data_IF_040515000005
#
_entry.id   IF_040515000005
#
_cell.length_a   1.000
_cell.length_b   1.000
_cell.length_c   1.000
_cell.angle_alpha   90.00
_cell.angle_beta   90.00
_cell.angle_gamma   90.00
#
_symmetry.space_group_name_H-M   'P 1'
#
loop_
_entity.id
_entity.type
_entity.pdbx_description
1 polymer ?
#
# COMPACT_ATOMS: atom_id res chain seq x y z
N UNK A 1 15.12 -0.87 37.32
CA UNK A 1 15.52 -0.14 36.95
C UNK A 1 14.88 0.43 35.59
N UNK A 2 13.33 1.01 35.69
CA UNK A 2 12.67 0.95 34.17
C UNK A 2 13.37 1.73 33.08
N UNK A 3 13.36 1.31 31.69
CA UNK A 3 13.54 2.21 30.66
C UNK A 3 12.42 2.48 30.28
N UNK A 4 11.16 3.66 30.80
CA UNK A 4 10.25 4.27 29.95
C UNK A 4 10.28 4.61 28.47
N UNK A 5 10.13 3.95 27.64
CA UNK A 5 9.90 3.79 26.53
C UNK A 5 9.06 5.61 26.46
N UNK A 6 9.51 6.90 26.60
CA UNK A 6 8.62 8.49 26.06
C UNK A 6 8.05 7.75 24.86
N UNK A 7 6.44 7.14 24.54
CA UNK A 7 5.60 7.71 24.03
C UNK A 7 5.88 9.66 23.52
N UNK A 8 7.08 9.56 22.49
CA UNK A 8 7.05 10.97 22.08
C UNK A 8 5.59 11.57 21.11
N UNK A 9 5.19 12.39 21.80
CA UNK A 9 3.93 13.31 20.90
C UNK A 9 3.94 13.09 19.81
N UNK A 10 3.62 12.90 18.46
CA UNK A 10 3.76 13.00 17.44
C UNK A 10 3.54 14.15 16.94
N UNK A 11 4.70 14.69 16.24
CA UNK A 11 4.59 16.10 16.34
C UNK A 11 4.05 16.11 14.63
N UNK A 12 3.03 16.90 14.72
CA UNK A 12 1.79 17.42 13.96
C UNK A 12 2.35 18.69 13.28
N UNK A 13 2.48 18.69 12.13
CA UNK A 13 3.27 19.75 11.18
C UNK A 13 1.31 20.87 10.55
N UNK A 14 1.64 21.78 11.01
CA UNK A 14 0.57 22.80 9.81
C UNK A 14 0.82 23.18 8.39
N UNK A 15 -0.09 23.07 7.68
CA UNK A 15 0.10 23.57 5.88
C UNK A 15 1.47 24.19 5.94
N UNK A 16 1.58 25.25 6.26
CA UNK A 16 2.26 26.19 5.94
C UNK A 16 3.84 25.71 6.41
N UNK A 17 4.11 24.89 7.57
CA UNK A 17 5.27 24.39 7.51
C UNK A 17 5.41 23.30 6.44
N UNK A 18 4.52 22.10 6.36
CA UNK A 18 4.41 21.41 5.60
C UNK A 18 4.96 21.64 4.06
N UNK A 19 4.34 22.83 3.78
CA UNK A 19 4.80 23.66 2.46
C UNK A 19 6.17 24.70 1.99
N UNK A 20 6.81 24.58 3.34
CA UNK A 20 8.01 25.07 3.62
C UNK A 20 8.70 23.76 3.40
N UNK A 21 8.74 22.59 3.55
CA UNK A 21 9.64 21.29 4.36
C UNK A 21 9.88 21.11 2.67
N UNK A 22 8.72 20.35 1.88
CA UNK A 22 8.00 19.98 0.64
C UNK A 22 8.25 21.06 -0.27
N UNK A 23 8.52 22.27 -0.30
CA UNK A 23 8.78 23.39 -1.19
C UNK A 23 7.56 23.31 -2.47
N UNK A 24 6.40 23.41 -1.82
CA UNK A 24 5.27 23.02 -2.54
C UNK A 24 4.74 24.06 -3.61
N UNK A 25 5.06 24.15 -4.32
CA UNK A 25 4.48 24.75 -5.44
C UNK A 25 2.71 24.87 -5.46
N UNK A 26 2.09 25.83 -6.09
CA UNK A 26 0.90 25.87 -6.58
C UNK A 26 0.01 24.89 -7.29
N UNK A 27 0.87 24.46 -7.92
CA UNK A 27 0.78 23.17 -8.96
C UNK A 27 1.10 22.04 -8.33
N UNK A 28 1.65 21.82 -7.65
CA UNK A 28 1.93 20.79 -7.10
C UNK A 28 1.50 20.39 -5.83
N UNK A 29 0.66 20.94 -4.71
CA UNK A 29 -0.23 20.88 -4.03
C UNK A 29 -1.73 20.85 -4.59
N UNK A 30 -2.11 21.60 -6.01
CA UNK A 30 -2.90 20.88 -6.57
C UNK A 30 -3.11 19.31 -7.33
N UNK A 31 -2.11 19.10 -7.17
CA UNK A 31 -1.53 17.37 -7.67
C UNK A 31 -2.01 16.73 -6.39
N UNK A 32 -1.16 17.00 -5.31
CA UNK A 32 -1.18 16.29 -4.26
C UNK A 32 -2.42 16.45 -3.40
N UNK A 33 -3.54 17.22 -3.92
CA UNK A 33 -5.10 17.49 -3.42
C UNK A 33 -5.91 16.46 -4.12
N UNK A 34 -5.29 16.12 -5.72
CA UNK A 34 -6.28 15.12 -6.33
C UNK A 34 -6.04 13.40 -5.76
N UNK A 35 -4.84 13.66 -5.37
CA UNK A 35 -4.57 12.40 -4.95
C UNK A 35 -4.94 11.77 -3.49
N UNK A 36 -5.52 12.85 -2.69
CA UNK A 36 -6.23 13.31 -1.28
C UNK A 36 -5.65 12.70 -0.03
N UNK A 37 -4.11 13.16 -0.70
CA UNK A 37 -3.49 13.08 0.39
C UNK A 37 -3.05 15.06 1.60
N UNK A 38 -3.60 15.81 0.82
CA UNK A 38 -3.82 16.90 1.24
C UNK A 38 -5.07 16.92 2.38
N UNK A 39 -5.06 17.28 3.80
CA UNK A 39 -6.32 16.82 4.79
C UNK A 39 -7.18 18.13 4.49
N UNK A 40 -8.03 18.26 4.83
CA UNK A 40 -9.51 19.33 5.48
C UNK A 40 -8.54 19.95 6.65
N UNK A 41 -8.23 18.85 7.60
CA UNK A 41 -7.69 19.71 9.16
C UNK A 41 -6.89 20.39 9.12
N UNK A 42 -5.79 20.16 7.89
CA UNK A 42 -4.66 20.96 7.81
C UNK A 42 -3.26 20.66 9.22
N UNK A 43 -3.94 19.02 9.43
CA UNK A 43 -2.81 18.64 10.64
C UNK A 43 -2.49 17.17 9.74
N UNK A 44 -0.53 17.30 10.00
CA UNK A 44 -0.21 15.63 9.50
C UNK A 44 0.90 15.69 10.05
N UNK A 45 0.79 14.46 10.33
CA UNK A 45 1.85 13.54 11.27
C UNK A 45 3.52 13.88 10.30
N UNK A 46 4.43 12.73 10.88
CA UNK A 46 5.73 12.32 9.74
C UNK A 46 5.47 11.78 9.05
N UNK A 47 4.64 10.63 9.64
CA UNK A 47 4.42 9.79 7.97
C UNK A 47 3.33 10.35 6.97
N UNK A 48 2.53 11.30 7.21
CA UNK A 48 1.99 12.18 5.91
C UNK A 48 3.26 12.74 5.69
N UNK A 49 3.71 13.09 5.72
CA UNK A 49 5.09 14.31 5.70
C UNK A 49 5.27 13.50 4.37
N UNK A 50 5.95 12.30 4.87
CA UNK A 50 6.99 11.22 3.72
C UNK A 50 6.47 10.59 2.63
N UNK A 51 4.84 10.14 2.92
CA UNK A 51 3.55 9.90 1.63
C UNK A 51 3.76 11.51 0.84
N UNK A 52 4.07 11.91 0.97
CA UNK A 52 3.72 13.52 0.33
C UNK A 52 4.80 13.72 -0.04
N UNK A 53 5.84 13.72 0.17
CA UNK A 53 7.33 13.29 -0.49
C UNK A 53 7.72 12.58 -1.37
N UNK A 54 7.21 10.88 -1.00
CA UNK A 54 7.08 10.34 -2.15
C UNK A 54 6.37 10.31 -3.13
N UNK A 55 5.30 11.10 -3.14
CA UNK A 55 4.09 11.13 -3.96
C UNK A 55 4.96 12.19 -4.94
N UNK A 56 5.36 13.52 -4.23
CA UNK A 56 5.90 14.48 -5.41
C UNK A 56 7.59 14.07 -6.04
N UNK A 57 8.22 13.31 -5.52
CA UNK A 57 9.02 12.42 -6.16
C UNK A 57 8.34 11.53 -7.59
N UNK A 58 7.53 11.05 -7.21
CA UNK A 58 6.78 10.47 -8.86
C UNK A 58 6.53 10.81 -9.46
N UNK A 59 5.88 12.45 -9.20
CA UNK A 59 5.23 12.91 -10.33
C UNK A 59 6.60 13.53 -10.56
N UNK A 60 7.73 13.79 -10.19
CA UNK A 60 8.45 14.96 -10.72
C UNK A 60 9.48 13.39 -11.90
N UNK A 61 9.41 12.51 -11.53
CA UNK A 61 9.81 11.42 -12.34
C UNK A 61 8.53 11.06 -13.71
N UNK A 62 7.87 11.79 -13.23
CA UNK A 62 6.93 11.97 -14.78
C UNK A 62 5.71 10.97 -14.33
N UNK A 63 5.40 10.24 -13.34
CA UNK A 63 4.28 9.37 -13.17
C UNK A 63 3.12 10.68 -13.10
N UNK A 64 1.62 10.57 -14.27
CA UNK A 64 0.66 10.99 -13.34
C UNK A 64 -0.12 10.93 -11.98
N UNK A 65 -1.26 11.81 -11.76
CA UNK A 65 -1.77 11.90 -10.93
C UNK A 65 -2.63 10.53 -10.85
N UNK A 66 -2.97 10.50 -12.11
CA UNK A 66 -4.16 9.07 -12.24
C UNK A 66 -3.22 8.03 -12.01
N UNK A 67 -2.12 7.95 -12.62
CA UNK A 67 -1.39 6.42 -12.52
C UNK A 67 -0.82 6.22 -10.93
N UNK A 68 -0.96 7.19 -10.12
CA UNK A 68 -0.53 7.11 -8.94
C UNK A 68 -1.77 6.64 -8.05
N UNK A 69 -2.91 7.63 -8.39
CA UNK A 69 -4.33 7.14 -7.35
C UNK A 69 -4.48 5.39 -7.89
N UNK A 70 -4.76 5.10 -9.26
CA UNK A 70 -4.82 4.06 -9.76
C UNK A 70 -4.28 2.48 -9.03
N UNK A 71 -2.38 3.05 -9.03
CA UNK A 71 -1.54 2.04 -8.48
C UNK A 71 -2.11 1.86 -6.48
N UNK A 72 -2.31 3.07 -6.04
CA UNK A 72 -2.60 3.22 -4.45
C UNK A 72 -4.10 2.40 -4.52
N UNK A 73 -4.87 2.93 -5.14
CA UNK A 73 -6.24 1.92 -5.54
C UNK A 73 -6.42 0.38 -5.11
N UNK A 74 -5.17 0.02 -6.76
CA UNK A 74 -5.10 -1.53 -6.37
C UNK A 74 -4.28 -2.12 -5.42
N UNK A 75 -3.40 -1.44 -4.78
CA UNK A 75 -2.55 -1.73 -3.22
C UNK A 75 -2.87 -2.04 -2.40
N UNK A 76 -4.31 -1.38 -1.85
CA UNK A 76 -4.97 -1.42 -1.40
C UNK A 76 -5.80 -2.75 -1.12
N UNK A 77 -6.45 -2.98 -1.95
CA UNK A 77 -6.88 -3.44 -2.71
C UNK A 77 -6.66 -5.35 -2.85
N UNK A 78 -5.09 -4.89 -3.08
CA UNK A 78 -4.46 -6.76 -3.04
C UNK A 78 -3.85 -6.82 -1.87
N UNK A 79 -3.69 -5.66 -0.69
CA UNK A 79 -3.10 -5.54 0.73
C UNK A 79 -3.77 -4.61 1.35
N UNK A 80 -4.83 -4.85 1.94
CA UNK A 80 -5.45 -4.00 3.15
C UNK A 80 -4.71 -3.68 4.61
N UNK A 81 -3.93 -4.55 4.48
CA UNK A 81 -2.74 -4.39 5.77
C UNK A 81 -2.21 -3.08 5.72
N UNK A 82 -1.84 -2.46 4.11
CA UNK A 82 -1.29 -1.30 3.85
C UNK A 82 -1.46 -0.21 4.35
N UNK A 83 -1.63 0.52 5.38
CA UNK A 83 -1.94 1.89 5.80
C UNK A 83 -2.22 2.82 4.84
N UNK A 84 -0.64 2.79 4.57
CA UNK A 84 0.13 4.36 3.40
C UNK A 84 1.57 3.33 2.68
N UNK A 85 0.83 2.83 1.75
CA UNK A 85 1.56 2.33 0.56
C UNK A 85 2.84 3.36 0.07
N UNK A 86 2.51 4.38 -0.15
CA UNK A 86 3.60 5.95 -0.64
C UNK A 86 4.97 5.94 0.30
N UNK A 87 4.59 5.09 2.16
CA UNK A 87 5.60 4.87 2.78
C UNK A 87 6.10 3.62 3.06
N UNK A 88 5.34 2.59 2.93
CA UNK A 88 5.65 1.31 2.85
C UNK A 88 5.96 0.17 1.54
N UNK A 89 5.43 1.07 0.54
CA UNK A 89 5.68 0.67 -0.55
C UNK A 89 6.79 0.65 -1.31
N UNK A 90 8.31 0.77 -2.39
CA UNK A 90 8.84 1.23 -2.99
C UNK A 90 8.31 1.56 -4.17
N UNK A 91 8.13 2.58 -4.59
CA UNK A 91 7.91 3.06 -6.39
C UNK A 91 9.31 3.36 -6.85
N UNK A 92 8.64 3.10 -8.35
CA UNK A 92 9.66 3.51 -9.47
C UNK A 92 9.26 4.03 -10.97
N UNK A 93 9.26 4.79 -11.61
CA UNK A 93 8.73 5.53 -12.55
C UNK A 93 10.36 4.70 -13.91
N UNK A 94 9.69 3.91 -14.88
CA UNK A 94 10.32 3.43 -15.91
C UNK A 94 9.46 3.32 -16.93
N UNK A 95 10.08 4.09 -18.28
CA UNK A 95 9.42 3.89 -19.36
C UNK A 95 8.72 4.65 -19.55
N UNK A 96 7.97 5.75 -18.38
CA UNK A 96 6.32 6.65 -18.36
C UNK A 96 5.53 5.56 -17.98
N UNK A 97 5.67 4.32 -16.80
CA UNK A 97 5.27 3.44 -16.28
C UNK A 97 5.33 3.56 -15.25
N UNK A 98 4.65 3.67 -13.93
CA UNK A 98 4.63 3.94 -12.82
C UNK A 98 4.91 1.89 -12.25
N UNK A 99 5.98 1.76 -11.64
CA UNK A 99 5.93 -0.11 -10.97
C UNK A 99 6.48 0.33 -9.51
N UNK A 100 5.62 -0.66 -8.77
CA UNK A 100 6.30 -1.18 -6.62
C UNK A 100 6.86 -2.01 -7.05
N UNK A 101 7.60 -2.00 -6.25
CA UNK A 101 8.89 -2.97 -6.03
C UNK A 101 8.57 -4.15 -4.67
N UNK A 102 8.42 -4.96 -4.58
CA UNK A 102 8.60 -5.53 -3.12
C UNK A 102 9.70 -6.77 -3.49
N UNK A 103 10.48 -6.38 -2.41
CA UNK A 103 12.10 -7.21 -2.45
C UNK A 103 12.84 -7.03 -3.59
N UNK A 104 13.03 -8.16 -4.51
CA UNK A 104 14.03 -7.69 -5.72
C UNK A 104 12.86 -7.97 -7.02
N UNK A 105 11.75 -7.67 -6.86
CA UNK A 105 10.37 -7.95 -7.96
C UNK A 105 10.21 -6.94 -8.10
N UNK A 106 9.84 -6.49 -9.47
CA UNK A 106 9.21 -4.74 -9.77
C UNK A 106 7.68 -5.61 -10.56
N UNK A 107 6.53 -4.90 -10.07
CA UNK A 107 5.47 -5.46 -11.09
C UNK A 107 4.21 -3.85 -11.09
N UNK A 108 3.72 -4.08 -12.06
CA UNK A 108 2.81 -3.03 -12.44
C UNK A 108 1.76 -2.92 -11.03
N UNK A 109 1.62 -2.19 -10.57
CA UNK A 109 0.37 -2.32 -9.24
C UNK A 109 -0.69 -2.66 -9.37
N UNK A 110 -1.26 -1.73 -10.66
CA UNK A 110 -2.31 -2.32 -11.06
C UNK A 110 -3.07 -3.34 -11.43
N UNK A 111 -2.35 -4.56 -12.36
CA UNK A 111 -2.02 -5.35 -12.95
C UNK A 111 -1.51 -6.81 -12.10
N UNK A 112 -0.86 -6.71 -11.24
CA UNK A 112 -0.30 -7.37 -10.56
C UNK A 112 0.98 -8.26 -11.34
N UNK A 113 1.37 -7.55 -12.74
CA UNK A 113 2.35 -8.28 -14.05
C UNK A 113 3.63 -7.84 -13.52
N UNK A 114 4.23 -9.20 -13.27
CA UNK A 114 6.02 -8.65 -12.70
C UNK A 114 6.60 -8.10 -14.37
N UNK A 115 7.06 -6.83 -14.07
CA UNK A 115 8.13 -6.52 -15.04
C UNK A 115 9.35 -6.64 -14.73
N UNK A 116 9.91 -7.85 -15.46
CA UNK A 116 11.48 -8.55 -15.92
C UNK A 116 12.26 -7.30 -16.51
N UNK A 117 13.33 -7.24 -16.12
CA UNK A 117 14.24 -6.16 -16.28
C UNK A 117 15.69 -7.66 -17.13
N UNK A 118 14.75 -7.51 -18.25
CA UNK A 118 15.54 -8.26 -19.26
C UNK A 118 16.86 -7.08 -19.44
N UNK A 119 17.82 -7.76 -18.83
CA UNK A 119 19.10 -7.19 -19.50
C UNK A 119 19.66 -8.03 -20.68
N UNK A 120 19.80 -7.80 -21.40
CA UNK A 120 20.58 -8.94 -22.72
C UNK A 120 21.94 -9.47 -22.31
N UNK A 121 22.53 -8.63 -21.63
CA UNK A 121 24.00 -8.77 -20.81
C UNK A 121 24.36 -9.74 -19.91
N UNK A 122 23.19 -9.58 -18.94
CA UNK A 122 23.27 -10.29 -17.38
C UNK A 122 22.26 -11.23 -16.88
N UNK A 123 21.75 -12.10 -18.03
CA UNK A 123 21.27 -13.23 -17.16
C UNK A 123 21.50 -13.93 -16.80
N UNK A 124 21.63 -13.72 -15.15
CA UNK A 124 21.81 -14.57 -13.78
C UNK A 124 20.58 -15.81 -13.58
N UNK A 125 21.50 -16.81 -13.33
CA UNK A 125 20.38 -17.97 -12.80
C UNK A 125 19.35 -17.35 -12.11
N UNK A 126 19.51 -16.69 -11.00
CA UNK A 126 18.08 -15.86 -10.57
C UNK A 126 16.96 -15.27 -11.35
N UNK A 127 17.51 -14.66 -12.72
CA UNK A 127 15.99 -14.04 -13.10
C UNK A 127 15.42 -15.68 -14.39
N UNK A 128 16.49 -16.75 -14.92
CA UNK A 128 15.78 -17.88 -15.43
C UNK A 128 15.05 -18.07 -14.12
N UNK A 129 15.15 -18.60 -12.71
CA UNK A 129 14.54 -19.39 -11.86
C UNK A 129 13.02 -18.08 -11.61
N UNK A 130 13.39 -16.86 -11.99
CA UNK A 130 11.96 -16.27 -11.57
C UNK A 130 10.81 -16.19 -12.64
N UNK A 131 11.55 -16.55 -14.22
CA UNK A 131 10.96 -16.94 -15.27
C UNK A 131 10.38 -17.57 -15.61
N UNK A 132 10.69 -19.34 -14.53
CA UNK A 132 10.39 -20.51 -14.67
C UNK A 132 9.06 -20.72 -13.67
N UNK A 133 8.95 -19.69 -12.73
CA UNK A 133 8.20 -19.88 -11.49
C UNK A 133 6.68 -19.41 -11.73
N UNK A 134 6.57 -18.20 -12.90
CA UNK A 134 5.53 -17.48 -13.46
C UNK A 134 4.66 -16.80 -12.28
N UNK A 135 4.81 -17.07 -11.02
CA UNK A 135 4.05 -16.65 -10.02
C UNK A 135 4.41 -15.18 -9.74
N UNK A 136 3.67 -14.22 -9.77
CA UNK A 136 3.78 -13.13 -9.01
C UNK A 136 3.73 -13.41 -7.48
N UNK A 137 4.64 -12.71 -6.99
CA UNK A 137 4.74 -13.44 -5.80
C UNK A 137 3.82 -11.99 -5.02
N UNK A 138 2.80 -12.56 -4.45
CA UNK A 138 1.70 -11.47 -3.73
C UNK A 138 2.60 -10.64 -2.70
N UNK A 139 2.12 -9.44 -2.51
CA UNK A 139 3.18 -8.47 -1.13
C UNK A 139 3.52 -9.08 -0.17
N UNK A 140 2.39 -10.23 0.52
CA UNK A 140 2.55 -10.82 1.25
C UNK A 140 2.13 -12.35 0.69
N UNK A 141 2.25 -13.45 1.56
CA UNK A 141 1.84 -14.85 1.30
C UNK A 141 0.65 -14.95 1.35
N UNK A 142 -0.26 -15.43 0.72
CA UNK A 142 -1.67 -15.53 0.65
C UNK A 142 -1.81 -16.12 2.46
N UNK A 143 -1.41 -16.71 3.10
CA UNK A 143 -1.85 -16.89 4.02
C UNK A 143 -1.43 -15.79 5.01
N UNK A 144 -0.54 -14.85 4.95
CA UNK A 144 -0.43 -13.75 6.03
C UNK A 144 -1.81 -12.16 5.71
N UNK A 145 -1.93 -12.65 4.53
CA UNK A 145 -3.09 -11.85 4.01
C UNK A 145 -4.35 -12.54 4.60
N UNK A 146 -4.71 -13.76 4.72
CA UNK A 146 -5.49 -14.17 5.04
C UNK A 146 -6.25 -13.58 6.69
N UNK A 147 -4.79 -13.90 7.17
CA UNK A 147 -4.55 -13.54 8.66
C UNK A 147 -5.09 -11.95 9.07
N UNK A 148 -4.37 -11.14 8.15
CA UNK A 148 -4.81 -9.83 8.44
C UNK A 148 -6.03 -9.81 7.81
N UNK A 149 -6.85 -9.86 7.20
CA UNK A 149 -8.32 -10.07 7.34
C UNK A 149 -9.10 -10.82 8.10
N UNK A 150 -8.65 -11.66 8.71
CA UNK A 150 -9.38 -12.32 9.51
C UNK A 150 -9.39 -11.34 10.75
N UNK A 151 -8.38 -10.58 11.50
CA UNK A 151 -8.31 -9.80 12.56
C UNK A 151 -9.23 -8.84 12.07
N UNK A 152 -9.02 -8.34 11.01
CA UNK A 152 -9.73 -6.96 10.74
C UNK A 152 -11.30 -7.69 10.92
N UNK A 153 -11.77 -8.47 10.00
CA UNK A 153 -13.27 -9.30 10.10
C UNK A 153 -13.47 -9.59 11.43
N UNK A 154 -12.81 -10.14 12.44
CA UNK A 154 -13.30 -9.96 14.21
C UNK A 154 -13.21 -8.85 14.34
N UNK A 155 -12.98 -7.89 14.24
CA UNK A 155 -12.95 -6.15 15.01
C UNK A 155 -14.11 -5.55 14.16
N UNK A 156 -14.96 -6.02 13.25
CA UNK A 156 -15.84 -5.34 12.33
C UNK A 156 -17.23 -5.85 13.08
N UNK A 157 -17.01 -7.90 13.11
CA UNK A 157 -18.10 -8.28 13.72
C UNK A 157 -18.32 -8.49 15.13
N UNK A 158 -17.67 -7.77 15.92
CA UNK A 158 -17.91 -7.37 17.08
C UNK A 158 -19.02 -5.72 17.31
N UNK A 159 -19.03 -5.58 16.17
CA UNK A 159 -20.02 -4.23 15.41
C UNK A 159 -21.48 -3.96 14.97
N UNK A 160 -22.57 -4.35 15.33
CA UNK A 160 -23.64 -4.54 14.48
C UNK A 160 -23.51 -3.62 13.14
N UNK A 161 -23.16 -2.47 13.62
CA UNK A 161 -23.22 -1.70 11.74
C UNK A 161 -22.17 -2.09 11.20
N UNK A 162 -21.34 -3.14 11.32
CA UNK A 162 -20.44 -3.13 10.31
C UNK A 162 -20.40 -4.73 10.11
N UNK A 163 -21.64 -5.05 10.44
CA UNK A 163 -21.75 -6.67 10.17
C UNK A 163 -21.44 -7.38 8.74
N UNK A 164 -22.22 -6.10 7.94
CA UNK A 164 -21.79 -6.39 6.31
C UNK A 164 -20.32 -6.30 5.66
N UNK A 165 -19.19 -5.38 6.30
CA UNK A 165 -18.32 -5.32 6.08
C UNK A 165 -17.35 -6.28 6.80
N UNK A 166 -17.73 -6.63 7.67
CA UNK A 166 -17.01 -8.30 8.18
C UNK A 166 -17.38 -9.34 7.56
N UNK A 167 -18.53 -9.53 7.04
CA UNK A 167 -18.87 -10.89 6.10
C UNK A 167 -17.81 -10.21 4.42
N UNK A 168 -17.87 -9.15 4.61
CA UNK A 168 -16.91 -9.20 2.71
C UNK A 168 -15.74 -9.25 3.66
N UNK A 169 -15.13 -9.16 4.56
CA UNK A 169 -13.91 -9.75 5.09
C UNK A 169 -13.71 -11.05 5.06
N UNK A 170 -14.47 -11.49 6.07
CA UNK A 170 -14.59 -13.29 5.88
C UNK A 170 -14.58 -14.00 4.66
N UNK A 171 -15.23 -13.41 3.58
CA UNK A 171 -15.62 -13.72 2.12
C UNK A 171 -14.22 -13.64 1.77
N UNK A 172 -13.37 -12.65 2.28
CA UNK A 172 -11.97 -12.56 2.14
C UNK A 172 -10.52 -13.42 2.24
N UNK A 173 -10.97 -13.70 3.66
CA UNK A 173 -10.63 -14.67 3.96
C UNK A 173 -10.34 -15.85 3.26
N UNK A 174 -11.70 -16.18 3.02
CA UNK A 174 -11.54 -17.64 2.46
C UNK A 174 -11.59 -17.84 0.99
N UNK A 175 -11.21 -16.28 0.06
CA UNK A 175 -10.71 -16.40 -1.30
C UNK A 175 -9.35 -16.73 -1.18
N UNK A 176 -8.48 -16.20 -0.23
CA UNK A 176 -7.22 -16.15 -0.02
C UNK A 176 -6.78 -17.79 0.74
N UNK A 177 -6.95 -18.19 1.46
CA UNK A 177 -7.22 -19.38 1.98
C UNK A 177 -8.85 -19.99 2.41
N UNK A 178 -9.13 -21.12 1.37
CA UNK A 178 -9.74 -22.06 1.68
C UNK A 178 -10.36 -23.06 2.34
N UNK A 179 -9.10 -22.98 3.01
CA UNK A 179 -8.48 -23.95 4.50
C UNK A 179 -9.24 -22.97 5.40
N UNK A 180 -9.31 -22.14 5.62
CA UNK A 180 -9.25 -21.45 7.13
C UNK A 180 -11.03 -21.44 7.90
N UNK A 181 -10.87 -22.46 8.45
CA UNK A 181 -11.95 -23.24 9.39
C UNK A 181 -12.22 -21.85 10.25
N UNK A 182 -11.91 -20.73 10.70
CA UNK A 182 -12.09 -20.04 11.45
C UNK A 182 -13.59 -18.80 10.71
N UNK A 183 -12.76 -18.70 9.59
CA UNK A 183 -13.62 -17.96 8.80
C UNK A 183 -15.07 -18.05 8.44
N UNK A 184 -14.52 -19.71 8.05
CA UNK A 184 -15.99 -20.29 7.51
C UNK A 184 -16.83 -20.50 8.60
N UNK A 185 -16.37 -20.65 9.64
CA UNK A 185 -17.53 -20.78 11.05
C UNK A 185 -17.85 -19.33 11.27
N UNK A 186 -17.32 -18.47 11.46
CA UNK A 186 -17.46 -16.70 11.64
C UNK A 186 -19.13 -16.12 10.09
N UNK A 187 -18.57 -16.98 8.94
CA UNK A 187 -19.28 -16.37 7.91
C UNK A 187 -20.84 -16.99 8.35
N UNK A 188 -21.09 -18.56 9.13
CA UNK A 188 -22.12 -19.04 9.32
C UNK A 188 -22.54 -18.45 10.62
N UNK A 189 -22.16 -17.51 11.44
CA UNK A 189 -22.60 -17.25 12.75
C UNK A 189 -23.50 -15.48 12.12
N UNK A 190 -22.74 -14.95 11.31
CA UNK A 190 -23.58 -13.58 10.57
C UNK A 190 -24.53 -13.81 10.07
#
# INVERSE_FOLDING_TARGET
MAHEAAAGEARIYGVRELSRILSLTRRRAAQLRRLELLRRDGRYTFRDLLALRAASALLDAGASVRQIREALTALRRQDPTLEQPLTEVRFLVEGGRLLAQSDRVRFDPRTGQTVLALDPGGLTRDAAAALASGVVRPLRPPAAQAEAWFERASAWDADPERWEDAVAAYRRVVELDPTYAAAWNNLGLL
#
